data_IF_835561263884
#
_entry.id   IF_835561263884
#
_cell.length_a   1.000
_cell.length_b   1.000
_cell.length_c   1.000
_cell.angle_alpha   90.00
_cell.angle_beta   90.00
_cell.angle_gamma   90.00
#
_symmetry.space_group_name_H-M   'P 1'
#
loop_
_entity.id
_entity.type
_entity.pdbx_description
1 polymer ?
#
# COMPACT_ATOMS: atom_id res chain seq x y z
N UNK A 1 -10.41 -9.21 6.47
CA UNK A 1 -9.24 -10.29 8.03
C UNK A 1 -10.77 -10.18 8.66
N UNK A 2 -10.41 -11.09 9.76
CA UNK A 2 -11.17 -11.30 11.06
C UNK A 2 -10.53 -10.27 12.27
N UNK A 3 -11.00 -9.13 12.99
CA UNK A 3 -10.48 -8.37 13.88
C UNK A 3 -9.24 -8.71 14.57
N UNK A 4 -9.73 -10.03 15.01
CA UNK A 4 -8.42 -10.74 15.87
C UNK A 4 -7.24 -10.74 15.00
N UNK A 5 -7.06 -10.96 13.53
CA UNK A 5 -6.26 -12.20 12.80
C UNK A 5 -5.31 -10.46 12.39
N UNK A 6 -5.76 -9.37 12.63
CA UNK A 6 -5.38 -8.19 12.18
C UNK A 6 -4.15 -7.71 12.10
N UNK A 7 -3.41 -7.60 13.52
CA UNK A 7 -1.86 -7.72 14.18
C UNK A 7 -1.29 -8.67 13.41
N UNK A 8 -1.54 -9.99 13.46
CA UNK A 8 -0.37 -11.36 12.78
C UNK A 8 -0.18 -11.11 11.84
N UNK A 9 -0.96 -10.08 10.77
CA UNK A 9 -0.31 -9.65 9.08
C UNK A 9 0.29 -7.81 9.35
N UNK A 10 0.71 -7.48 10.38
CA UNK A 10 1.53 -6.33 10.51
C UNK A 10 0.35 -5.33 10.19
N UNK A 11 -0.59 -5.04 10.19
CA UNK A 11 -1.79 -3.97 9.54
C UNK A 11 -2.29 -3.77 11.16
N UNK A 12 -1.89 -1.84 11.07
CA UNK A 12 -2.95 -1.53 12.58
C UNK A 12 -3.75 -1.66 12.91
N UNK A 13 -4.58 -2.39 13.97
CA UNK A 13 -6.32 -2.51 14.44
C UNK A 13 -6.61 -1.26 14.08
N UNK A 14 -6.03 -0.22 14.51
CA UNK A 14 -6.91 0.90 14.69
C UNK A 14 -7.29 1.58 12.89
N UNK A 15 -6.59 1.02 12.58
CA UNK A 15 -6.81 1.59 11.40
C UNK A 15 -7.71 0.90 10.59
N UNK A 16 -7.83 -1.02 10.83
CA UNK A 16 -8.51 -1.40 10.31
C UNK A 16 -9.76 -1.23 10.55
N UNK A 17 -10.09 -1.14 12.21
CA UNK A 17 -11.71 -0.73 12.96
C UNK A 17 -12.28 0.50 11.83
N UNK A 18 -11.14 1.13 11.86
CA UNK A 18 -11.89 2.22 11.14
C UNK A 18 -12.53 2.35 9.88
N UNK A 19 -11.30 1.81 9.04
CA UNK A 19 -11.74 1.29 6.72
C UNK A 19 -11.88 -0.18 6.95
N UNK A 20 -12.74 -1.61 7.39
CA UNK A 20 -12.70 -2.84 7.41
C UNK A 20 -12.79 -2.51 6.24
N UNK A 21 -13.70 -2.06 5.05
CA UNK A 21 -14.14 -2.09 3.83
C UNK A 21 -12.86 -2.18 2.22
N UNK A 22 -11.87 -2.12 3.16
CA UNK A 22 -10.14 -1.70 2.41
C UNK A 22 -9.89 -2.84 2.36
N UNK A 23 -9.98 -3.51 3.60
CA UNK A 23 -8.83 -4.63 3.80
C UNK A 23 -10.08 -6.27 3.60
N UNK A 24 -9.71 -6.92 2.35
CA UNK A 24 -10.32 -8.34 2.40
C UNK A 24 -9.98 -9.72 2.84
N UNK A 25 -10.63 -10.36 3.58
CA UNK A 25 -10.44 -11.54 3.90
C UNK A 25 -10.42 -12.10 2.66
N UNK A 26 -8.98 -12.73 2.62
CA UNK A 26 -9.23 -13.93 1.46
C UNK A 26 -8.80 -15.01 2.78
N UNK A 27 -9.79 -15.81 2.92
CA UNK A 27 -10.03 -17.02 4.00
C UNK A 27 -8.83 -18.01 2.75
N UNK A 28 -7.64 -18.65 3.39
CA UNK A 28 -6.88 -19.46 2.35
C UNK A 28 -6.35 -18.54 1.05
N UNK A 29 -6.00 -17.63 0.90
CA UNK A 29 -4.30 -17.68 0.53
C UNK A 29 -3.78 -18.99 -0.16
N UNK A 30 -4.31 -19.66 -0.99
CA UNK A 30 -3.61 -20.27 -1.82
C UNK A 30 -2.69 -19.60 -2.60
N UNK A 31 -1.05 -20.21 -2.53
CA UNK A 31 -0.24 -19.30 -2.66
C UNK A 31 -0.11 -19.20 -4.15
N UNK A 32 -1.11 -18.67 -4.49
CA UNK A 32 -1.08 -18.85 -6.19
C UNK A 32 -2.58 -17.92 -6.36
N UNK A 33 -2.63 -16.77 -5.51
CA UNK A 33 -3.41 -15.23 -6.13
C UNK A 33 -3.42 -14.98 -7.42
N UNK A 34 -2.34 -15.41 -7.83
CA UNK A 34 -2.17 -14.94 -9.51
C UNK A 34 -3.09 -16.21 -10.37
N UNK A 35 -2.91 -17.13 -9.82
CA UNK A 35 -3.70 -18.08 -10.47
C UNK A 35 -5.30 -18.15 -10.71
N UNK A 36 -5.57 -17.90 -9.47
CA UNK A 36 -6.86 -18.09 -9.31
C UNK A 36 -7.87 -16.57 -9.13
N UNK A 37 -7.39 -15.26 -9.15
CA UNK A 37 -7.72 -14.41 -9.29
C UNK A 37 -7.32 -12.79 -10.55
N UNK A 38 -6.34 -13.81 -10.99
CA UNK A 38 -5.41 -12.76 -12.21
C UNK A 38 -4.91 -11.79 -11.57
N UNK A 39 -3.91 -11.35 -10.56
CA UNK A 39 -3.64 -10.36 -10.47
C UNK A 39 -2.04 -10.24 -10.72
N UNK A 40 -2.38 -8.95 -12.28
CA UNK A 40 -1.38 -8.38 -12.49
C UNK A 40 -0.53 -7.59 -12.12
N UNK A 41 0.90 -7.45 -11.31
CA UNK A 41 1.84 -6.79 -10.77
C UNK A 41 2.26 -5.21 -11.58
N UNK A 42 1.85 -4.16 -11.51
CA UNK A 42 1.58 -3.18 -12.04
C UNK A 42 3.14 -1.95 -11.16
N UNK A 43 3.77 -2.70 -10.20
CA UNK A 43 4.81 -2.18 -9.47
C UNK A 43 5.36 -2.61 -8.36
N UNK A 44 6.59 -2.13 -7.21
CA UNK A 44 6.54 -2.48 -6.30
C UNK A 44 6.65 -1.81 -5.36
N UNK A 45 6.16 -2.09 -4.24
CA UNK A 45 5.95 -1.37 -3.07
C UNK A 45 6.65 -1.52 -2.01
N UNK A 46 7.93 -0.93 -2.15
CA UNK A 46 9.01 -1.59 -1.10
C UNK A 46 9.99 -3.32 -1.16
N UNK A 47 9.91 -3.54 -0.41
CA UNK A 47 10.83 -5.04 -0.58
C UNK A 47 10.08 -6.05 -0.57
N UNK A 48 8.60 -6.11 0.27
CA UNK A 48 8.06 -7.05 0.74
C UNK A 48 6.21 -6.80 -0.33
N UNK A 49 6.14 -5.81 -0.85
CA UNK A 49 4.91 -5.60 -1.25
C UNK A 49 4.53 -5.49 -2.73
N UNK A 50 3.82 -5.86 -3.29
CA UNK A 50 4.01 -5.23 -4.97
C UNK A 50 2.00 -4.64 -4.81
N UNK A 51 2.15 -3.90 -5.82
CA UNK A 51 0.57 -3.17 -6.20
C UNK A 51 0.26 -4.12 -7.47
N UNK A 52 -0.92 -3.78 -7.39
CA UNK A 52 -1.67 -4.68 -9.16
C UNK A 52 -3.09 -4.87 -9.12
N UNK A 53 -3.25 -4.54 -10.57
CA UNK A 53 -4.86 -4.33 -10.81
C UNK A 53 -4.97 -6.44 -10.87
N UNK A 54 -6.31 -6.71 -10.60
CA UNK A 54 -7.29 -7.80 -10.22
C UNK A 54 -7.96 -7.56 -12.16
N UNK A 55 -7.57 -8.84 -12.77
CA UNK A 55 -7.90 -8.91 -13.61
C UNK A 55 -9.32 -9.52 -14.14
N UNK A 56 -9.81 -10.72 -12.98
CA UNK A 56 -10.68 -11.33 -13.30
C UNK A 56 -11.92 -11.13 -11.98
N UNK A 57 -13.34 -11.52 -12.53
CA UNK A 57 -14.57 -11.42 -11.37
C UNK A 57 -15.05 -10.22 -10.65
N UNK A 58 -15.93 -9.95 -9.99
CA UNK A 58 -15.94 -8.92 -9.21
C UNK A 58 -15.54 -7.90 -9.16
N UNK A 59 -14.00 -8.07 -8.67
CA UNK A 59 -12.85 -7.05 -8.63
C UNK A 59 -12.53 -6.83 -9.54
N UNK A 60 -12.80 -6.90 -10.61
CA UNK A 60 -11.41 -6.57 -11.61
C UNK A 60 -11.71 -4.92 -12.26
N UNK A 61 -9.89 -4.82 -12.38
CA UNK A 61 -9.55 -3.41 -12.78
C UNK A 61 -9.62 -2.33 -11.47
N UNK A 62 -10.00 -2.93 -9.97
CA UNK A 62 -9.16 -2.41 -8.70
C UNK A 62 -7.63 -2.70 -8.48
N UNK A 63 -7.46 -1.92 -7.91
CA UNK A 63 -5.92 -1.78 -7.65
C UNK A 63 -5.63 -2.15 -6.36
N UNK A 64 -5.08 -3.47 -5.92
CA UNK A 64 -4.67 -4.08 -4.84
C UNK A 64 -2.63 -3.76 -4.33
N UNK A 65 -2.87 -3.72 -2.84
CA UNK A 65 -1.31 -3.35 -2.37
C UNK A 65 -1.29 -5.31 -1.73
N UNK A 66 -0.53 -6.05 -1.83
CA UNK A 66 -0.19 -7.27 -1.13
C UNK A 66 0.82 -6.87 0.35
N UNK A 67 -0.45 -7.44 1.31
CA UNK A 67 0.24 -7.56 2.33
C UNK A 67 0.96 -8.70 2.96
N UNK A 68 1.27 -9.24 4.27
CA UNK A 68 1.54 -10.48 4.73
C UNK A 68 0.26 -11.08 4.86
N UNK A 69 -0.04 -11.87 4.10
CA UNK A 69 -1.58 -12.84 4.11
C UNK A 69 -3.05 -12.24 3.71
N UNK A 70 -2.66 -10.66 2.98
CA UNK A 70 -3.76 -10.18 2.37
C UNK A 70 -4.07 -9.01 1.41
N UNK A 71 -4.71 -8.69 1.10
CA UNK A 71 -5.13 -7.38 -0.31
C UNK A 71 -5.56 -6.15 0.40
N UNK A 72 -4.99 -5.33 0.57
CA UNK A 72 -5.37 -3.61 0.56
C UNK A 72 -5.82 -3.35 -0.30
N UNK A 73 -7.46 -2.70 -0.71
CA UNK A 73 -7.53 -1.78 -1.15
C UNK A 73 -7.05 -0.82 -1.74
N UNK A 74 -6.42 -0.33 -2.99
CA UNK A 74 -5.52 1.01 -3.00
C UNK A 74 -6.56 2.55 -3.41
N UNK A 75 -7.25 1.59 -4.76
CA UNK A 75 -7.99 2.63 -5.47
C UNK A 75 -8.85 1.51 -6.46
N UNK A 76 -10.13 2.29 -6.63
CA UNK A 76 -11.57 1.03 -7.17
C UNK A 76 -10.89 1.35 -8.95
N UNK A 77 -9.72 2.16 -9.57
CA UNK A 77 -9.76 1.89 -10.84
C UNK A 77 -8.34 2.60 -11.01
N UNK A 78 -7.28 1.60 -11.83
CA UNK A 78 -5.55 1.86 -12.55
C UNK A 78 -6.02 3.66 -12.66
N UNK A 79 -6.82 4.40 -13.63
CA UNK A 79 -6.82 5.67 -13.42
C UNK A 79 -6.88 6.17 -12.40
N UNK A 80 -7.54 5.84 -10.99
CA UNK A 80 -7.31 6.68 -10.15
C UNK A 80 -6.20 6.59 -8.99
N UNK A 81 -5.72 5.44 -8.88
CA UNK A 81 -4.52 5.32 -8.88
C UNK A 81 -3.15 6.04 -9.16
N UNK A 82 -3.55 5.86 -10.26
CA UNK A 82 -2.51 6.48 -11.31
C UNK A 82 -2.39 8.39 -11.42
N UNK A 83 -3.38 8.72 -11.27
CA UNK A 83 -4.23 10.33 -11.22
C UNK A 83 -3.31 10.22 -9.61
N UNK A 84 -4.02 9.29 -8.28
CA UNK A 84 -3.20 10.47 -7.21
C UNK A 84 -2.18 10.16 -7.22
N UNK A 85 -1.36 9.24 -7.45
CA UNK A 85 0.28 9.37 -7.80
C UNK A 85 1.35 10.57 -8.28
N UNK A 86 0.47 10.91 -10.05
CA UNK A 86 0.79 11.92 -10.49
C UNK A 86 0.49 13.28 -9.70
N UNK A 87 -0.37 13.50 -9.03
CA UNK A 87 -0.59 14.28 -8.36
C UNK A 87 0.50 14.61 -7.36
N UNK A 88 0.56 13.51 -6.28
CA UNK A 88 1.99 13.37 -5.59
C UNK A 88 3.06 13.78 -6.19
N UNK A 89 3.56 13.51 -7.00
CA UNK A 89 4.46 13.75 -7.67
C UNK A 89 4.49 15.15 -7.89
N UNK A 90 3.27 15.91 -8.52
CA UNK A 90 3.25 17.35 -8.56
C UNK A 90 3.83 18.03 -7.41
N UNK A 91 3.20 17.83 -6.71
CA UNK A 91 2.92 18.82 -5.41
C UNK A 91 4.74 19.17 -4.91
N UNK A 92 5.08 20.19 -5.39
CA UNK A 92 6.73 20.46 -5.07
C UNK A 92 6.39 21.10 -3.69
N UNK A 93 5.45 21.26 -3.12
CA UNK A 93 5.34 21.56 -1.52
C UNK A 93 5.97 20.84 -0.73
N UNK A 94 5.30 19.71 -1.41
CA UNK A 94 5.33 18.47 -0.21
C UNK A 94 6.84 17.74 -0.45
N UNK A 95 7.36 18.26 -1.55
CA UNK A 95 8.83 17.63 -1.48
C UNK A 95 9.62 18.81 -1.06
N UNK A 96 9.86 19.83 -0.52
CA UNK A 96 10.17 21.29 -0.05
C UNK A 96 10.30 20.48 1.47
N UNK A 97 9.09 20.44 1.90
CA UNK A 97 8.61 19.83 3.53
C UNK A 97 9.65 18.79 3.50
N UNK A 98 9.91 17.60 2.83
CA UNK A 98 10.37 16.29 2.88
C UNK A 98 11.88 16.70 2.75
N UNK A 99 12.28 17.59 2.26
CA UNK A 99 13.98 18.01 2.13
C UNK A 99 14.34 18.78 3.10
N UNK A 100 13.43 19.63 3.83
CA UNK A 100 13.59 20.42 4.49
C UNK A 100 13.81 19.71 6.14
N UNK A 101 12.81 18.86 6.19
CA UNK A 101 12.66 17.87 7.60
C UNK A 101 14.33 16.81 7.52
N UNK A 102 14.66 16.68 5.96
CA UNK A 102 15.40 15.76 5.89
C UNK A 102 17.06 16.40 6.62
N UNK A 103 17.06 18.03 6.23
CA UNK A 103 18.29 18.63 6.48
C UNK A 103 18.51 19.33 7.81
N UNK A 104 17.24 19.04 8.66
CA UNK A 104 16.52 19.28 10.16
C UNK A 104 17.44 18.01 10.40
N UNK A 105 16.83 16.66 10.64
CA UNK A 105 16.85 15.83 10.84
C UNK A 105 18.74 15.33 10.92
N UNK A 106 19.28 15.61 9.06
CA UNK A 106 21.02 15.57 9.19
C UNK A 106 21.73 16.86 10.45
N UNK A 107 21.31 17.95 10.44
CA UNK A 107 21.69 18.79 11.26
C UNK A 107 21.65 18.10 12.98
N UNK A 108 20.53 17.87 13.44
CA UNK A 108 20.42 17.08 14.76
C UNK A 108 21.15 15.92 14.70
N UNK A 109 21.53 14.85 14.25
CA UNK A 109 22.22 13.57 14.05
C UNK A 109 23.82 13.67 13.67
N UNK A 110 24.23 14.08 12.68
CA UNK A 110 24.91 13.98 12.13
C UNK A 110 26.25 15.65 12.74
N UNK A 111 25.78 16.53 13.21
CA UNK A 111 26.71 17.18 13.60
C UNK A 111 27.70 17.01 15.20
N UNK A 112 27.08 16.37 15.72
CA UNK A 112 27.71 15.84 17.03
C UNK A 112 29.19 15.24 16.91
N UNK A 113 29.96 15.11 15.92
CA UNK A 113 31.44 14.56 15.62
C UNK A 113 32.60 15.27 15.14
N UNK A 114 32.82 16.20 15.99
CA UNK A 114 33.78 17.35 15.56
C UNK A 114 34.35 17.52 16.75
#
# INVERSE_FOLDING_TARGET
MRADEVEDFGIDKNFYDAHPERFFVQYELNDNICEDRGFLTIGTAGCAYDNGVIITEEMRGKIFQTGEGALELLADSFDDFYTRWLDELADAEKYRQKIERTKALRRKYCSGNS
#
